data_IF_978367128808
#
_entry.id   IF_978367128808
#
_cell.length_a   1.000
_cell.length_b   1.000
_cell.length_c   1.000
_cell.angle_alpha   90.00
_cell.angle_beta   90.00
_cell.angle_gamma   90.00
#
_symmetry.space_group_name_H-M   'P 1'
#
loop_
_entity.id
_entity.type
_entity.pdbx_description
1 polymer ?
#
# COMPACT_ATOMS: atom_id res chain seq x y z
N UNK A 1 -14.97 19.53 -1.97
CA UNK A 1 -14.05 20.23 -3.28
C UNK A 1 -13.64 18.84 -3.83
N UNK A 2 -13.19 18.98 -5.23
CA UNK A 2 -13.16 18.02 -6.12
C UNK A 2 -11.41 16.96 -5.23
N UNK A 3 -11.82 15.62 -4.94
CA UNK A 3 -10.51 15.15 -4.36
C UNK A 3 -9.63 14.69 -5.96
N UNK A 4 -10.14 14.76 -6.97
CA UNK A 4 -9.21 15.00 -7.98
C UNK A 4 -7.65 15.84 -8.07
N UNK A 5 -8.21 17.49 -7.33
CA UNK A 5 -7.07 18.35 -6.76
C UNK A 5 -6.40 17.92 -5.81
N UNK A 6 -6.64 17.11 -5.35
CA UNK A 6 -5.67 17.42 -3.99
C UNK A 6 -3.93 16.44 -4.96
N UNK A 7 -4.13 15.41 -5.52
CA UNK A 7 -2.87 14.59 -6.02
C UNK A 7 -2.63 15.60 -6.89
N UNK A 8 -3.11 16.35 -7.84
CA UNK A 8 -2.42 16.81 -9.18
C UNK A 8 -1.42 18.37 -8.16
N UNK A 9 -2.31 18.61 -7.27
CA UNK A 9 -1.55 19.28 -6.33
C UNK A 9 -0.21 19.38 -5.73
N UNK A 10 -0.45 18.27 -5.15
CA UNK A 10 1.10 17.35 -4.45
C UNK A 10 1.92 16.93 -5.70
N UNK A 11 1.48 16.37 -7.04
CA UNK A 11 2.89 16.06 -7.41
C UNK A 11 3.05 17.07 -8.54
N UNK A 12 2.40 18.54 -8.37
CA UNK A 12 2.88 19.46 -8.90
C UNK A 12 2.52 19.73 -10.35
N UNK A 13 1.59 18.46 -11.20
CA UNK A 13 1.27 18.60 -12.24
C UNK A 13 -0.57 18.04 -12.44
N UNK A 14 -1.29 18.66 -13.83
CA UNK A 14 -2.04 17.86 -13.86
C UNK A 14 -2.41 16.83 -15.53
N UNK A 15 -0.96 16.50 -15.81
CA UNK A 15 -0.26 15.31 -16.67
C UNK A 15 -0.41 14.09 -16.33
N UNK A 16 -1.30 13.24 -17.13
CA UNK A 16 -1.43 12.09 -17.42
C UNK A 16 -0.54 11.16 -18.07
N UNK A 17 -0.13 10.20 -18.86
CA UNK A 17 0.41 9.19 -17.46
C UNK A 17 1.54 9.65 -16.43
N UNK A 18 1.58 9.21 -14.96
CA UNK A 18 2.62 9.41 -14.14
C UNK A 18 3.04 8.04 -13.55
N UNK A 19 4.19 8.54 -13.84
CA UNK A 19 4.92 7.11 -13.34
C UNK A 19 5.72 7.50 -11.64
N UNK A 20 5.49 6.09 -10.76
CA UNK A 20 5.99 6.56 -9.30
C UNK A 20 7.17 5.50 -9.14
N UNK A 21 8.47 5.70 -8.88
CA UNK A 21 9.40 4.98 -8.77
C UNK A 21 9.29 4.61 -7.33
N UNK A 22 9.65 3.78 -6.83
CA UNK A 22 9.75 2.65 -5.61
C UNK A 22 10.44 1.66 -5.54
N UNK A 23 12.00 1.81 -5.21
CA UNK A 23 12.92 0.96 -5.12
C UNK A 23 12.67 0.08 -4.08
N UNK A 24 11.25 -0.27 -3.44
CA UNK A 24 11.16 -1.43 -2.20
C UNK A 24 10.45 -2.42 -3.38
N UNK A 25 9.72 -2.05 -4.16
CA UNK A 25 8.96 -3.19 -4.85
C UNK A 25 10.71 -4.33 -5.85
N UNK A 26 11.91 -3.37 -5.71
CA UNK A 26 12.90 -4.36 -6.50
C UNK A 26 12.51 -6.09 -5.59
N UNK A 27 12.50 -5.78 -3.86
CA UNK A 27 13.03 -6.81 -3.00
C UNK A 27 12.62 -8.01 -3.27
N UNK A 28 12.04 -8.68 -4.68
CA UNK A 28 11.32 -9.70 -4.42
C UNK A 28 11.67 -11.26 -3.87
N UNK A 29 12.69 -11.40 -4.65
CA UNK A 29 13.45 -12.72 -4.54
C UNK A 29 14.16 -13.21 -3.10
N UNK A 30 14.25 -11.94 -2.21
CA UNK A 30 14.87 -12.78 -1.20
C UNK A 30 14.19 -12.44 -0.03
N UNK A 31 13.69 -10.77 0.24
CA UNK A 31 12.31 -10.78 1.11
C UNK A 31 11.93 -9.81 0.74
N UNK A 32 10.66 -9.43 -0.16
CA UNK A 32 9.85 -8.55 -0.49
C UNK A 32 9.20 -8.40 0.88
N UNK A 33 9.11 -6.79 1.39
CA UNK A 33 8.13 -6.44 2.65
C UNK A 33 7.83 -5.02 1.44
N UNK A 34 6.00 -4.43 2.30
CA UNK A 34 5.73 -3.07 1.76
C UNK A 34 5.52 -2.85 0.66
N UNK A 35 4.83 -3.70 -0.26
CA UNK A 35 5.04 -3.85 -1.74
C UNK A 35 3.49 -2.38 -1.77
N UNK A 36 2.91 -2.82 -1.04
CA UNK A 36 1.69 -1.80 -0.84
C UNK A 36 1.48 -0.45 0.37
N UNK A 37 2.78 -0.17 0.84
CA UNK A 37 3.11 0.89 1.70
C UNK A 37 2.53 2.61 0.88
N UNK A 38 2.72 2.39 -0.73
CA UNK A 38 2.79 3.65 -1.20
C UNK A 38 0.85 4.26 -1.31
N UNK A 39 0.20 3.04 -0.90
CA UNK A 39 -1.42 3.30 -0.81
C UNK A 39 -2.22 4.19 0.31
N UNK A 40 -1.37 4.71 1.68
CA UNK A 40 -1.50 5.52 2.40
C UNK A 40 -1.73 6.70 2.04
N UNK A 41 -0.76 6.65 1.23
CA UNK A 41 -0.09 8.16 0.44
C UNK A 41 -1.19 8.80 -0.83
N UNK A 42 -1.73 7.86 -1.70
CA UNK A 42 -2.44 8.21 -2.19
C UNK A 42 -3.59 8.35 -1.86
N UNK A 43 -4.15 7.50 -1.12
CA UNK A 43 -5.75 7.53 -0.42
C UNK A 43 -5.50 8.50 0.44
N UNK A 44 -4.46 9.14 1.17
CA UNK A 44 -4.50 10.74 1.65
C UNK A 44 -4.31 11.83 0.49
N UNK A 45 -4.71 11.85 -0.67
CA UNK A 45 -4.30 12.18 -1.87
C UNK A 45 -5.67 12.08 -3.03
N UNK A 46 -6.54 11.51 -1.87
CA UNK A 46 -7.95 11.61 -2.46
C UNK A 46 -8.07 10.34 -4.03
N UNK A 47 -7.07 9.50 -4.01
CA UNK A 47 -7.48 8.16 -4.91
C UNK A 47 -7.99 6.67 -3.93
N UNK A 48 -8.50 6.72 -4.68
CA UNK A 48 -9.65 5.48 -3.46
C UNK A 48 -9.52 4.28 -4.27
N UNK A 49 -9.23 3.77 -5.83
CA UNK A 49 -9.41 2.66 -6.58
C UNK A 49 -7.87 2.81 -6.57
N UNK A 50 -7.40 1.11 -5.99
CA UNK A 50 -5.73 0.85 -6.32
C UNK A 50 -6.33 -0.55 -7.39
N UNK A 51 -5.20 -0.40 -8.12
CA UNK A 51 -4.61 -2.05 -9.09
C UNK A 51 -3.38 -2.68 -8.47
N UNK A 52 -3.15 -3.88 -8.05
CA UNK A 52 -2.36 -4.76 -8.10
C UNK A 52 -2.46 -5.74 -7.74
N UNK A 53 -1.31 -6.93 -7.67
CA UNK A 53 -1.32 -8.48 -7.68
C UNK A 53 -1.96 -8.53 -6.65
N UNK A 54 -3.18 -9.93 -6.20
CA UNK A 54 -3.29 -10.43 -5.41
C UNK A 54 -2.58 -11.32 -4.32
N UNK A 55 -1.83 -11.63 -4.96
CA UNK A 55 -0.45 -12.32 -4.31
C UNK A 55 -0.21 -10.90 -2.65
N UNK A 56 -0.23 -9.81 -3.51
CA UNK A 56 -0.09 -8.63 -2.43
C UNK A 56 -0.99 -8.19 -1.65
N UNK A 57 -2.27 -8.48 -1.70
CA UNK A 57 -3.67 -8.50 -1.60
C UNK A 57 -3.79 -9.06 0.24
N UNK A 58 -3.73 -10.47 0.18
CA UNK A 58 -3.24 -11.74 1.13
C UNK A 58 -4.42 -11.33 1.74
N UNK A 59 -5.90 -11.01 1.46
CA UNK A 59 -7.29 -10.65 2.01
C UNK A 59 -6.61 -10.01 3.25
N UNK A 60 -5.78 -8.91 3.53
CA UNK A 60 -5.89 -8.03 4.55
C UNK A 60 -5.41 -6.80 4.32
N UNK A 61 -6.45 -5.74 4.63
CA UNK A 61 -5.59 -4.45 4.17
C UNK A 61 -5.79 -3.75 5.55
N UNK A 62 -4.13 -2.64 5.58
CA UNK A 62 -3.99 -2.35 6.43
C UNK A 62 -5.37 -0.86 6.53
N UNK A 63 -5.43 -0.55 5.62
CA UNK A 63 -6.15 1.04 5.37
C UNK A 63 -6.97 0.53 4.63
N UNK A 64 -8.56 0.67 4.36
CA UNK A 64 -9.80 0.22 3.71
C UNK A 64 -9.23 1.43 2.26
N UNK A 65 -9.77 0.66 1.49
CA UNK A 65 -9.22 0.67 0.07
C UNK A 65 -10.16 0.34 -1.00
N UNK A 66 -10.30 0.47 -2.10
CA UNK A 66 -11.21 -0.45 -3.51
C UNK A 66 -9.41 -1.29 -4.51
N UNK A 67 -9.52 -2.25 -3.91
CA UNK A 67 -8.61 -3.29 -4.45
C UNK A 67 -9.66 -3.88 -5.84
N UNK A 68 -8.86 -3.74 -7.13
CA UNK A 68 -9.18 -4.54 -8.29
C UNK A 68 -8.11 -4.99 -8.31
N UNK A 69 -8.08 -6.24 -9.11
CA UNK A 69 -7.46 -7.60 -9.44
C UNK A 69 -6.90 -6.93 -10.71
N UNK A 70 -5.53 -7.31 -11.32
CA UNK A 70 -5.15 -7.14 -12.41
C UNK A 70 -6.17 -7.63 -13.57
N UNK A 71 -6.30 -8.91 -13.90
CA UNK A 71 -7.01 -9.95 -14.29
C UNK A 71 -8.72 -9.49 -14.52
N UNK A 72 -9.22 -8.57 -13.57
CA UNK A 72 -10.56 -8.34 -13.30
C UNK A 72 -10.65 -7.01 -14.34
N UNK A 73 -9.69 -6.33 -14.59
CA UNK A 73 -9.71 -5.23 -15.11
C UNK A 73 -10.83 -5.12 -16.47
N UNK A 74 -11.91 -4.28 -17.10
CA UNK A 74 -12.94 -4.02 -17.72
C UNK A 74 -12.38 -2.41 -17.99
N UNK A 75 -11.63 -2.43 -19.52
CA UNK A 75 -11.30 -0.78 -19.60
C UNK A 75 -12.61 0.52 -19.67
N UNK A 76 -13.89 -0.16 -19.56
CA UNK A 76 -15.53 0.54 -19.82
C UNK A 76 -15.46 1.06 -18.33
N UNK A 77 -15.00 0.70 -17.22
CA UNK A 77 -15.51 0.42 -15.93
C UNK A 77 -14.06 1.37 -15.16
N UNK A 78 -13.29 1.62 -15.68
CA UNK A 78 -12.22 2.61 -15.51
C UNK A 78 -12.22 3.43 -15.32
N UNK A 79 -12.23 4.40 -14.03
CA UNK A 79 -12.06 5.60 -13.62
C UNK A 79 -10.90 6.03 -12.79
N UNK A 80 -10.57 7.31 -13.47
CA UNK A 80 -8.97 8.42 -13.01
C UNK A 80 -10.18 9.07 -11.59
N UNK A 81 -8.91 9.48 -10.82
CA UNK A 81 -7.55 9.09 -10.69
C UNK A 81 -7.76 7.32 -10.19
N UNK A 82 -6.57 6.62 -10.51
CA UNK A 82 -6.36 5.60 -10.35
C UNK A 82 -4.84 5.29 -10.24
N UNK A 83 -4.17 4.60 -8.99
CA UNK A 83 -3.21 3.72 -8.92
C UNK A 83 -2.76 2.52 -9.52
N UNK A 84 -1.55 2.43 -9.85
CA UNK A 84 -1.25 0.47 -10.31
C UNK A 84 -0.29 -0.03 -9.57
N UNK A 85 -0.01 -0.61 -9.09
CA UNK A 85 1.16 -1.00 -8.33
C UNK A 85 1.97 -2.55 -9.15
N UNK A 86 3.02 -2.51 -9.91
CA UNK A 86 3.53 -3.40 -10.39
C UNK A 86 4.92 -3.30 -10.63
N UNK A 87 5.83 -4.42 -10.61
CA UNK A 87 7.08 -4.79 -11.15
C UNK A 87 7.44 -4.48 -12.14
N UNK A 88 8.74 -4.83 -13.01
CA UNK A 88 8.86 -4.88 -14.14
C UNK A 88 9.11 -6.29 -14.76
N UNK A 89 9.34 -7.12 -13.34
CA UNK A 89 8.97 -8.52 -13.71
C UNK A 89 7.28 -9.01 -13.81
N UNK A 90 6.77 -8.37 -13.53
CA UNK A 90 5.16 -8.20 -13.69
C UNK A 90 4.60 -7.83 -15.44
N UNK A 91 5.45 -7.41 -15.84
CA UNK A 91 5.14 -6.42 -17.04
C UNK A 91 6.19 -7.43 -18.10
N UNK A 92 6.52 -8.22 -17.94
CA UNK A 92 6.77 -9.50 -18.79
C UNK A 92 5.75 -10.49 -19.13
N UNK A 93 5.86 -10.72 -20.95
CA UNK A 93 4.77 -11.34 -21.39
C UNK A 93 4.20 -12.82 -20.73
N UNK A 94 3.62 -13.20 -20.46
CA UNK A 94 3.14 -14.88 -20.08
C UNK A 94 4.01 -16.22 -21.23
N UNK A 95 4.25 -15.94 -21.67
CA UNK A 95 5.81 -16.17 -21.97
C UNK A 95 6.57 -16.30 -21.81
N UNK A 96 7.29 -15.56 -21.37
CA UNK A 96 8.50 -14.64 -21.24
C UNK A 96 8.38 -14.62 -19.36
N UNK A 97 7.54 -15.43 -18.82
CA UNK A 97 7.64 -15.80 -17.15
C UNK A 97 8.14 -17.00 -17.14
N UNK A 98 9.02 -17.05 -15.53
CA UNK A 98 9.80 -18.57 -15.87
C UNK A 98 8.76 -19.11 -14.77
N UNK A 99 8.78 -20.16 -15.57
CA UNK A 99 7.64 -21.39 -15.00
C UNK A 99 8.45 -21.79 -13.52
N UNK A 100 6.98 -21.54 -12.76
CA UNK A 100 6.99 -21.23 -11.19
C UNK A 100 6.90 -20.22 -10.53
N UNK A 101 6.96 -19.27 -11.02
CA UNK A 101 7.09 -17.69 -10.66
C UNK A 101 5.38 -17.73 -9.94
N UNK A 102 4.76 -16.66 -8.85
CA UNK A 102 3.40 -17.50 -8.23
C UNK A 102 2.93 -15.91 -8.85
N UNK A 103 3.39 -14.81 -9.63
CA UNK A 103 2.66 -13.61 -10.02
C UNK A 103 2.06 -13.37 -11.65
N UNK A 104 1.28 -12.99 -11.36
CA UNK A 104 0.48 -13.22 -13.00
C UNK A 104 1.18 -11.65 -14.07
N UNK A 105 1.23 -11.84 -15.01
CA UNK A 105 1.62 -10.68 -16.10
C UNK A 105 0.43 -9.83 -15.98
N UNK A 106 1.34 -8.60 -15.60
CA UNK A 106 0.45 -7.51 -15.57
C UNK A 106 0.79 -6.53 -16.75
N UNK A 107 1.27 -7.27 -18.15
CA UNK A 107 2.36 -6.23 -19.40
C UNK A 107 0.94 -5.63 -20.07
N UNK A 108 -0.34 -6.51 -20.58
CA UNK A 108 -1.59 -5.94 -21.31
C UNK A 108 -2.32 -4.87 -20.36
N UNK A 109 -2.49 -4.84 -19.45
CA UNK A 109 -3.40 -4.23 -18.33
C UNK A 109 -2.95 -2.84 -18.20
N UNK A 110 -1.59 -2.97 -17.85
CA UNK A 110 -0.85 -2.12 -18.04
C UNK A 110 -0.61 -0.96 -19.04
N UNK A 111 -0.21 -1.58 -20.19
CA UNK A 111 -0.58 -0.89 -21.59
C UNK A 111 -1.55 -0.15 -21.64
N UNK A 112 -2.85 -1.11 -21.34
CA UNK A 112 -4.10 -0.40 -22.00
C UNK A 112 -4.55 0.91 -20.71
N UNK A 113 -3.79 0.44 -19.85
CA UNK A 113 -4.45 1.86 -18.98
C UNK A 113 -3.36 3.08 -18.70
N UNK A 114 -2.33 2.62 -19.36
CA UNK A 114 -1.04 4.08 -19.86
C UNK A 114 -1.89 4.58 -21.21
N UNK A 115 -2.61 3.72 -22.12
CA UNK A 115 -3.07 4.66 -23.22
C UNK A 115 -4.37 5.15 -23.09
N UNK A 116 -5.45 4.79 -21.89
CA UNK A 116 -6.57 5.20 -21.12
C UNK A 116 -6.46 6.65 -20.54
N UNK A 117 -4.97 6.11 -19.74
CA UNK A 117 -4.66 7.45 -18.86
C UNK A 117 -4.13 8.52 -19.97
N UNK A 118 -3.29 8.67 -20.76
CA UNK A 118 -3.56 9.69 -21.53
C UNK A 118 -4.39 10.40 -22.45
N UNK A 119 -5.70 9.72 -22.34
CA UNK A 119 -6.72 9.96 -23.22
C UNK A 119 -7.97 10.55 -21.92
N UNK A 120 -7.38 10.45 -20.83
CA UNK A 120 -8.26 10.45 -19.90
C UNK A 120 -8.35 12.18 -19.21
N UNK A 121 -9.55 12.22 -19.31
CA UNK A 121 -9.48 14.36 -18.86
C UNK A 121 -10.06 14.56 -17.65
N UNK A 122 -10.71 12.91 -16.72
CA UNK A 122 -10.98 13.26 -15.73
C UNK A 122 -10.02 12.67 -14.46
N UNK A 123 -9.29 12.81 -14.11
CA UNK A 123 -7.70 12.17 -13.88
C UNK A 123 -6.81 12.26 -13.90
N UNK A 124 -5.74 11.43 -12.93
CA UNK A 124 -4.68 11.05 -13.08
C UNK A 124 -4.59 9.46 -13.04
N UNK A 125 -3.97 8.93 -14.01
CA UNK A 125 -3.22 7.31 -14.47
C UNK A 125 -1.63 7.32 -13.38
N UNK A 126 -1.72 7.07 -12.24
CA UNK A 126 -0.73 6.72 -11.49
C UNK A 126 -0.26 5.36 -11.22
N UNK A 127 0.88 5.45 -12.54
CA UNK A 127 1.79 3.94 -12.24
C UNK A 127 3.27 3.77 -11.08
N UNK A 128 3.09 3.05 -10.03
CA UNK A 128 3.75 2.35 -9.28
C UNK A 128 4.68 1.39 -9.46
N UNK A 129 6.32 1.88 -9.69
CA UNK A 129 6.91 0.24 -9.98
C UNK A 129 8.28 0.38 -9.70
N UNK A 130 8.72 -0.48 -9.60
CA UNK A 130 10.39 -0.87 -8.96
C UNK A 130 11.48 -0.61 -10.10
N UNK A 131 10.85 0.46 -11.00
CA UNK A 131 11.90 0.58 -12.13
C UNK A 131 11.41 2.31 -12.25
N UNK A 132 12.26 3.54 -12.66
CA UNK A 132 11.55 4.88 -13.25
C UNK A 132 11.66 4.73 -14.77
N UNK A 133 11.65 3.56 -15.17
CA UNK A 133 12.12 3.51 -17.01
C UNK A 133 11.19 1.91 -17.16
N UNK A 134 9.77 1.32 -16.86
CA UNK A 134 9.28 0.45 -17.20
C UNK A 134 9.43 -0.02 -18.71
N UNK A 135 9.07 -1.22 -18.70
CA UNK A 135 9.48 -1.98 -20.09
C UNK A 135 8.20 -3.24 -20.31
N UNK A 136 7.41 -2.95 -21.41
CA UNK A 136 6.51 -4.03 -21.96
C UNK A 136 6.82 -4.19 -23.68
N UNK A 137 7.97 -5.12 -23.19
CA UNK A 137 8.32 -5.60 -24.92
C UNK A 137 7.50 -6.38 -25.62
N UNK A 138 6.72 -7.32 -25.11
CA UNK A 138 5.55 -7.63 -26.00
C UNK A 138 4.71 -6.93 -26.26
N UNK A 139 4.81 -5.43 -25.93
CA UNK A 139 3.71 -4.17 -26.58
C UNK A 139 4.49 -3.01 -27.15
N UNK A 140 5.66 -2.78 -27.03
CA UNK A 140 6.34 -1.64 -27.45
C UNK A 140 6.56 -1.71 -28.96
N UNK A 141 6.09 -0.60 -29.80
CA UNK A 141 6.77 -0.79 -31.16
C UNK A 141 8.07 -0.61 -31.68
N UNK A 142 9.42 0.23 -30.64
CA UNK A 142 9.99 0.38 -30.86
C UNK A 142 11.22 0.16 -30.14
N UNK A 143 11.95 -0.83 -30.24
CA UNK A 143 12.86 -1.97 -29.60
C UNK A 143 13.60 -0.86 -28.26
N UNK A 144 13.14 -1.45 -26.76
CA UNK A 144 13.70 -0.68 -25.97
C UNK A 144 13.75 0.86 -25.60
N UNK A 145 12.69 1.31 -25.76
CA UNK A 145 12.18 2.74 -26.13
C UNK A 145 10.95 1.91 -24.51
N UNK A 146 11.40 2.88 -23.34
CA UNK A 146 9.93 2.83 -22.57
C UNK A 146 8.85 2.82 -22.40
N UNK A 147 8.20 3.19 -21.60
CA UNK A 147 6.71 3.01 -21.72
C UNK A 147 6.09 4.38 -21.24
N UNK A 148 7.58 4.98 -20.36
CA UNK A 148 7.83 6.28 -19.75
C UNK A 148 7.56 7.15 -21.26
N UNK A 149 8.96 6.51 -22.31
CA UNK A 149 9.02 7.85 -23.41
C UNK A 149 7.80 7.35 -24.29
N UNK A 150 6.92 6.28 -24.07
CA UNK A 150 5.81 5.87 -25.30
C UNK A 150 4.74 6.35 -25.43
N UNK A 151 4.42 6.84 -24.03
CA UNK A 151 3.43 7.78 -23.21
C UNK A 151 3.74 8.97 -23.08
N UNK A 152 4.66 9.54 -23.11
CA UNK A 152 5.30 10.98 -22.41
C UNK A 152 5.32 11.02 -20.88
N UNK A 153 5.09 9.97 -20.12
CA UNK A 153 4.95 9.58 -18.67
C UNK A 153 5.79 10.80 -17.70
N UNK A 154 5.11 11.35 -16.87
CA UNK A 154 6.04 12.42 -15.98
C UNK A 154 6.75 11.48 -14.99
N UNK A 155 7.91 11.40 -14.01
CA UNK A 155 8.20 10.13 -13.33
C UNK A 155 8.55 10.93 -11.90
N UNK A 156 8.46 10.67 -10.97
CA UNK A 156 8.66 10.91 -9.51
C UNK A 156 9.15 9.38 -8.92
N UNK A 157 9.92 10.36 -7.63
CA UNK A 157 11.07 9.12 -6.81
C UNK A 157 9.77 9.10 -5.43
N UNK A 158 9.63 7.97 -5.07
CA UNK A 158 8.58 8.08 -4.01
C UNK A 158 8.84 8.37 -2.88
N UNK A 159 10.30 8.18 -2.30
CA UNK A 159 11.01 8.54 -1.30
C UNK A 159 10.97 9.74 -0.94
N UNK A 160 11.62 11.21 -2.02
CA UNK A 160 11.47 12.61 -2.18
C UNK A 160 9.90 12.58 -1.84
N UNK A 161 8.82 12.65 -2.52
CA UNK A 161 7.34 12.48 -2.72
C UNK A 161 7.15 12.23 -1.08
N UNK A 162 7.22 11.19 -0.22
CA UNK A 162 6.58 10.97 1.04
C UNK A 162 7.52 12.02 2.04
N UNK A 163 8.89 12.39 1.92
CA UNK A 163 9.40 12.85 2.71
C UNK A 163 8.97 14.49 2.68
N UNK A 164 8.68 15.14 1.68
CA UNK A 164 8.41 16.60 1.42
C UNK A 164 7.13 16.48 2.09
N UNK A 165 6.09 15.16 1.88
CA UNK A 165 4.83 15.08 2.14
C UNK A 165 4.66 15.10 4.00
N UNK A 166 5.54 14.58 3.97
CA UNK A 166 5.90 13.86 6.23
C UNK A 166 6.18 15.42 6.75
N UNK A 167 7.27 15.61 5.75
CA UNK A 167 8.32 16.69 6.93
C UNK A 167 6.96 18.05 6.45
N UNK A 168 6.12 18.31 5.80
CA UNK A 168 5.47 19.50 5.94
C UNK A 168 3.78 19.13 5.93
N UNK A 169 3.54 18.40 6.37
CA UNK A 169 1.80 18.10 6.63
C UNK A 169 1.56 16.52 7.88
N UNK A 170 2.20 16.58 8.72
CA UNK A 170 2.28 15.30 9.82
C UNK A 170 3.64 16.00 10.81
N UNK A 171 3.09 16.05 11.60
CA UNK A 171 3.83 16.24 12.85
C UNK A 171 3.79 14.22 13.77
N UNK A 172 4.65 14.08 12.71
CA UNK A 172 4.67 12.37 13.12
C UNK A 172 6.10 12.46 13.84
N UNK A 173 6.37 11.85 15.23
CA UNK A 173 7.71 11.17 15.96
C UNK A 173 8.64 10.24 15.58
N UNK A 174 7.70 8.91 14.48
CA UNK A 174 8.89 8.39 13.63
C UNK A 174 9.95 8.94 12.88
N UNK A 175 10.67 8.88 12.80
CA UNK A 175 11.69 8.79 11.82
C UNK A 175 11.71 8.09 10.12
N UNK A 176 11.72 9.29 9.13
CA UNK A 176 11.73 9.05 8.16
C UNK A 176 12.58 7.18 7.18
N UNK A 177 13.62 7.40 8.05
CA UNK A 177 14.26 5.89 7.55
C UNK A 177 13.61 4.66 8.72
N UNK A 178 13.01 4.64 9.22
CA UNK A 178 12.28 3.32 10.21
C UNK A 178 11.08 3.29 8.74
N UNK A 179 10.23 4.09 8.63
CA UNK A 179 9.59 3.60 7.96
C UNK A 179 9.11 4.50 6.63
N UNK A 180 8.62 4.59 5.38
CA UNK A 180 8.11 5.42 4.14
C UNK A 180 6.56 5.04 4.32
N UNK A 181 6.01 4.61 5.12
CA UNK A 181 4.33 4.01 4.87
C UNK A 181 3.79 5.31 5.82
N UNK A 182 2.81 6.22 5.10
CA UNK A 182 2.15 7.50 5.93
C UNK A 182 1.30 6.82 6.42
N UNK A 183 0.67 5.97 7.12
CA UNK A 183 -0.26 5.23 7.84
C UNK A 183 0.46 5.06 8.94
N UNK A 184 1.54 4.75 9.16
CA UNK A 184 2.18 4.91 10.60
C UNK A 184 3.12 6.65 10.68
N UNK A 185 3.00 7.21 10.44
CA UNK A 185 3.53 8.57 10.47
C UNK A 185 2.11 9.31 11.08
N UNK A 186 1.02 8.93 10.59
CA UNK A 186 -0.78 9.44 11.27
C UNK A 186 -0.73 9.10 12.15
N UNK A 187 -0.62 7.56 12.32
CA UNK A 187 -0.82 6.99 14.00
C UNK A 187 0.43 8.08 14.94
N UNK A 188 1.42 7.89 14.66
CA UNK A 188 2.93 8.48 15.05
C UNK A 188 2.54 9.60 15.62
N UNK A 189 1.62 10.73 14.91
CA UNK A 189 1.32 12.01 15.26
C UNK A 189 -0.14 11.76 15.86
N UNK A 190 -1.09 10.94 15.69
CA UNK A 190 -2.02 10.64 16.31
C UNK A 190 -1.68 10.56 18.38
N UNK A 191 -0.52 9.80 18.14
CA UNK A 191 -0.42 8.59 19.68
C UNK A 191 0.17 10.34 20.40
N UNK A 192 0.85 10.99 19.81
CA UNK A 192 1.99 12.09 20.10
C UNK A 192 1.22 12.75 20.52
N UNK A 193 0.23 13.48 20.32
CA UNK A 193 -1.02 14.33 20.70
C UNK A 193 -1.39 14.19 21.65
N UNK A 194 -1.56 12.65 22.30
CA UNK A 194 -2.22 12.28 22.98
C UNK A 194 -1.49 10.93 24.41
N UNK A 195 -0.12 11.58 24.13
CA UNK A 195 0.95 11.11 25.30
C UNK A 195 1.19 9.96 25.10
N UNK A 196 1.02 9.19 24.02
CA UNK A 196 1.11 7.41 23.93
C UNK A 196 2.50 7.48 23.21
N UNK A 197 2.74 6.21 23.45
CA UNK A 197 3.97 5.66 22.84
C UNK A 197 4.29 6.48 20.90
N UNK A 198 5.06 6.81 20.28
CA UNK A 198 4.92 7.30 19.10
C UNK A 198 6.41 7.43 18.39
N UNK A 199 7.58 7.06 18.98
CA UNK A 199 8.86 7.29 18.60
C UNK A 199 9.19 6.02 17.98
N UNK A 200 8.82 5.03 18.05
CA UNK A 200 9.52 3.29 17.19
C UNK A 200 8.06 2.84 16.74
N UNK A 201 8.59 2.39 15.63
CA UNK A 201 7.23 1.83 14.92
C UNK A 201 6.56 0.64 15.43
N UNK A 202 7.50 -0.33 16.35
CA UNK A 202 6.88 -1.30 17.37
C UNK A 202 5.51 -0.65 18.54
N UNK A 203 6.13 0.10 19.17
CA UNK A 203 5.21 1.27 19.98
C UNK A 203 3.90 1.74 19.37
N UNK A 204 3.69 1.83 18.49
CA UNK A 204 2.53 2.31 17.82
C UNK A 204 1.43 0.93 17.83
N UNK A 205 2.14 -0.06 18.33
CA UNK A 205 0.80 -1.67 18.95
C UNK A 205 1.01 -1.78 19.89
N UNK A 206 1.93 -0.98 21.21
CA UNK A 206 1.25 -1.11 22.15
C UNK A 206 -0.59 -0.57 22.94
N UNK A 207 -0.71 -1.62 22.78
CA UNK A 207 -2.56 -1.73 22.48
C UNK A 207 -2.97 -1.46 24.32
N UNK A 208 -2.25 -1.54 25.20
CA UNK A 208 -2.13 -0.70 26.69
C UNK A 208 -1.93 0.36 27.47
N UNK A 209 -1.33 1.20 25.61
CA UNK A 209 -1.07 2.70 25.63
C UNK A 209 -1.86 2.99 24.49
N UNK A 210 -2.22 2.51 23.65
CA UNK A 210 -2.95 2.78 22.33
C UNK A 210 -3.88 3.91 22.77
N UNK A 211 -4.33 5.23 22.14
CA UNK A 211 -5.40 5.77 22.07
C UNK A 211 -7.07 5.28 21.72
N UNK A 212 -7.77 5.20 22.23
CA UNK A 212 -9.21 4.69 21.78
C UNK A 212 -9.20 4.97 20.30
N UNK A 213 -8.96 5.78 19.60
CA UNK A 213 -9.31 7.07 18.48
C UNK A 213 -8.29 6.44 17.64
N UNK A 214 -7.04 5.56 17.90
CA UNK A 214 -6.24 5.21 17.19
C UNK A 214 -6.49 4.20 15.86
N UNK A 215 -6.35 4.51 14.35
CA UNK A 215 -6.48 3.58 14.22
C UNK A 215 -5.54 2.49 13.97
N UNK A 216 -4.97 2.05 14.78
CA UNK A 216 -4.41 0.95 15.14
C UNK A 216 -5.08 0.00 15.39
N UNK A 217 -6.03 -0.27 15.93
CA UNK A 217 -7.15 -0.80 16.37
C UNK A 217 -8.04 -1.59 15.03
N UNK A 218 -8.07 -0.76 14.35
CA UNK A 218 -8.64 -0.99 12.87
C UNK A 218 -8.34 -2.84 12.24
N UNK A 219 -6.92 -3.11 12.39
CA UNK A 219 -6.46 -4.18 12.03
C UNK A 219 -6.37 -5.39 12.76
N UNK A 220 -6.94 -5.38 13.77
CA UNK A 220 -7.26 -6.31 15.01
C UNK A 220 -8.98 -6.24 14.60
N UNK A 221 -9.81 -5.47 14.46
CA UNK A 221 -11.06 -5.80 14.28
C UNK A 221 -11.22 -6.25 12.92
N UNK A 222 -10.32 -6.09 11.44
CA UNK A 222 -10.16 -6.82 10.91
C UNK A 222 -10.22 -8.34 10.71
N UNK A 223 -9.41 -8.97 11.41
CA UNK A 223 -8.66 -10.01 12.06
C UNK A 223 -9.56 -10.93 12.28
N UNK A 224 -10.64 -10.16 13.12
CA UNK A 224 -11.62 -10.79 13.78
C UNK A 224 -12.93 -11.20 13.15
N UNK A 225 -13.06 -10.16 12.21
CA UNK A 225 -14.58 -9.97 11.29
C UNK A 225 -14.32 -11.05 10.34
N UNK A 226 -12.58 -10.91 9.39
CA UNK A 226 -12.51 -12.19 8.56
C UNK A 226 -12.27 -13.12 8.63
N UNK A 227 -11.13 -13.68 9.62
CA UNK A 227 -10.62 -14.78 9.76
C UNK A 227 -11.04 -15.98 10.97
N UNK A 228 -12.30 -15.82 11.54
CA UNK A 228 -12.42 -16.78 12.68
C UNK A 228 -12.91 -17.86 12.16
N UNK A 229 -12.94 -18.56 10.95
CA UNK A 229 -13.38 -19.83 10.46
C UNK A 229 -12.80 -21.34 10.47
N UNK A 230 -11.32 -21.30 9.85
CA UNK A 230 -10.70 -21.99 9.14
C UNK A 230 -9.20 -21.99 10.17
N UNK A 231 -8.24 -21.22 10.78
CA UNK A 231 -7.00 -21.28 10.80
C UNK A 231 -6.44 -21.16 12.59
N UNK A 232 -6.60 -21.76 13.46
CA UNK A 232 -5.80 -21.42 14.55
C UNK A 232 -4.55 -21.67 14.44
N UNK A 233 -4.19 -23.04 13.84
CA UNK A 233 -2.83 -23.72 13.72
C UNK A 233 -1.78 -23.05 13.16
N UNK A 234 -2.16 -21.86 12.23
CA UNK A 234 -1.18 -21.16 11.87
C UNK A 234 -1.37 -19.83 11.49
N UNK A 235 -2.26 -19.19 12.42
CA UNK A 235 -2.95 -17.67 12.87
C UNK A 235 -1.49 -16.76 12.66
N UNK A 236 -0.41 -17.38 13.60
CA UNK A 236 0.71 -16.49 13.54
C UNK A 236 1.64 -15.96 12.15
N UNK A 237 1.79 -17.18 11.28
CA UNK A 237 2.70 -17.57 10.30
C UNK A 237 1.60 -16.65 9.03
N UNK A 238 -0.08 -16.41 9.07
CA UNK A 238 -0.67 -15.69 8.47
C UNK A 238 -0.57 -14.15 8.75
N UNK A 239 -1.05 -14.01 9.96
CA UNK A 239 -0.73 -12.26 10.17
C UNK A 239 0.51 -11.70 9.90
N UNK A 240 1.30 -12.68 10.31
CA UNK A 240 2.79 -12.09 9.83
C UNK A 240 3.01 -12.02 8.21
N UNK A 241 2.42 -12.72 7.35
CA UNK A 241 2.03 -12.69 6.30
C UNK A 241 1.33 -11.57 5.23
N UNK A 242 0.18 -11.76 5.86
CA UNK A 242 -0.28 -10.56 5.52
C UNK A 242 0.05 -9.12 5.86
N UNK A 243 0.72 -9.20 7.26
CA UNK A 243 1.67 -7.65 7.69
C UNK A 243 2.74 -7.35 6.40
N UNK A 244 3.37 -8.08 5.89
CA UNK A 244 4.25 -7.96 5.04
C UNK A 244 4.34 -7.41 3.85
N UNK A 245 2.89 -7.45 3.19
CA UNK A 245 2.67 -6.13 2.25
C UNK A 245 3.12 -5.04 2.47
N UNK A 246 2.87 -4.64 3.81
CA UNK A 246 2.39 -3.11 4.45
C UNK A 246 3.86 -2.98 5.27
N UNK A 247 4.85 -3.48 5.89
CA UNK A 247 5.43 -3.39 6.60
C UNK A 247 7.09 -3.45 6.16
N UNK A 248 7.90 -2.71 6.34
CA UNK A 248 9.39 -2.55 5.98
C UNK A 248 10.15 -3.18 6.99
N UNK A 249 10.87 -3.42 6.84
CA UNK A 249 12.30 -4.58 7.36
C UNK A 249 12.33 -4.40 8.49
N UNK A 250 12.53 -5.15 9.75
CA UNK A 250 12.58 -5.34 11.08
C UNK A 250 11.51 -5.38 12.26
N UNK A 251 10.22 -5.15 11.87
CA UNK A 251 9.60 -5.46 13.57
C UNK A 251 8.11 -5.92 12.88
N UNK A 252 7.96 -6.45 11.79
CA UNK A 252 7.00 -7.28 11.04
C UNK A 252 6.41 -8.40 12.15
N UNK A 253 7.36 -9.17 12.81
CA UNK A 253 7.08 -10.08 13.42
C UNK A 253 6.92 -9.51 14.95
N UNK A 254 7.03 -8.69 15.28
CA UNK A 254 7.06 -8.05 16.77
C UNK A 254 6.03 -7.33 16.77
N UNK A 255 5.50 -6.34 15.89
CA UNK A 255 4.20 -6.18 15.60
C UNK A 255 3.25 -7.23 15.42
N UNK A 256 2.99 -8.34 14.51
CA UNK A 256 2.30 -9.13 14.46
C UNK A 256 1.83 -9.98 16.25
N UNK A 257 2.85 -10.20 16.88
CA UNK A 257 2.99 -11.01 18.21
C UNK A 257 2.05 -9.88 18.58
N UNK A 258 2.84 -8.53 19.09
CA UNK A 258 1.73 -7.42 20.05
C UNK A 258 0.07 -7.25 19.59
N UNK A 259 0.14 -7.81 17.92
CA UNK A 259 -1.44 -7.67 17.68
C UNK A 259 -2.08 -9.33 18.05
N UNK A 260 -1.30 -10.54 17.98
CA UNK A 260 -1.70 -11.38 18.31
C UNK A 260 -2.09 -11.54 19.54
N UNK A 261 -1.47 -11.29 21.17
CA UNK A 261 -1.16 -11.47 22.05
C UNK A 261 -2.56 -10.85 22.35
N UNK A 262 -3.02 -9.67 21.78
CA UNK A 262 -4.54 -8.78 22.10
C UNK A 262 -5.54 -9.40 21.71
N UNK A 263 -5.16 -10.12 20.21
CA UNK A 263 -6.65 -10.56 20.08
C UNK A 263 -7.04 -11.95 20.72
N UNK A 264 -5.53 -12.49 20.92
CA UNK A 264 -6.06 -13.49 22.69
C UNK A 264 -6.41 -13.36 23.91
N UNK A 265 -6.28 -11.67 23.88
CA UNK A 265 -6.72 -11.52 25.36
C UNK A 265 -8.31 -10.79 25.23
N UNK A 266 -8.51 -10.88 24.17
CA UNK A 266 -10.22 -10.58 23.69
C UNK A 266 -10.95 -11.61 22.75
N UNK A 267 -10.04 -12.62 23.09
CA UNK A 267 -10.51 -14.59 22.92
C UNK A 267 -11.25 -14.31 21.17
N UNK A 268 -10.79 -13.29 20.65
CA UNK A 268 -10.98 -12.84 18.97
C UNK A 268 -12.02 -12.42 19.09
N UNK A 269 -13.12 -11.71 20.15
CA UNK A 269 -14.29 -11.27 19.73
C UNK A 269 -14.02 -10.03 20.16
N UNK A 270 -14.93 -9.47 18.51
CA UNK A 270 -15.15 -7.98 18.53
C UNK A 270 -15.40 -7.09 19.90
N UNK A 271 -16.65 -7.52 20.23
CA UNK A 271 -17.31 -7.26 21.46
C UNK A 271 -16.00 -6.59 22.61
N UNK A 272 -15.53 -8.25 22.85
CA UNK A 272 -14.54 -8.04 23.97
C UNK A 272 -13.14 -6.89 23.80
N UNK A 273 -12.37 -7.10 22.27
CA UNK A 273 -11.73 -6.17 22.14
C UNK A 273 -11.97 -4.58 22.05
N UNK A 274 -13.60 -4.39 21.39
CA UNK A 274 -14.11 -2.83 22.14
C UNK A 274 -14.20 -2.67 23.42
N UNK A 275 -14.29 -3.78 23.96
CA UNK A 275 -14.15 -3.19 25.93
C UNK A 275 -12.75 -3.30 26.41
N UNK A 276 -12.01 -4.06 26.19
CA UNK A 276 -10.50 -3.50 25.58
C UNK A 276 -10.42 -2.58 25.24
N UNK A 277 -10.70 -1.86 24.37
CA UNK A 277 -10.22 -0.56 23.98
C UNK A 277 -10.77 0.57 24.76
N UNK A 278 -11.86 0.34 25.35
CA UNK A 278 -12.30 1.35 25.93
C UNK A 278 -12.57 1.18 27.56
N UNK A 279 -11.31 -0.22 27.97
CA UNK A 279 -11.35 -0.07 29.07
C UNK A 279 -10.75 1.11 29.86
N UNK A 280 -10.90 1.57 30.91
CA UNK A 280 -10.55 2.68 31.42
C UNK A 280 -8.71 2.45 31.57
N UNK A 281 -8.20 3.18 30.92
CA UNK A 281 -6.89 2.97 31.05
C UNK A 281 -6.67 3.44 32.82
N UNK A 282 -5.88 2.41 33.49
CA UNK A 282 -5.53 2.94 35.24
C UNK A 282 -4.19 3.41 34.93
#
# INVERSE_FOLDING_TARGET
MSEDRKLARALGTTESPIIIHDSQLEKRDQRARAQLRTIPFFLELGVSRFVYDDLWAREFQLVNHGHCSPGAITLSDVSFPLTHIATEKQLRSKDEQDQGQEFISQADVTWELFKEGTEATGGQYVFVTDTPTPHIESRIPVPRRSVADQFNAISFEYEQLIHEYVKSNVESRLPLYDTKNLYFHRVSEHHATRGAPASELVELFDYERAPIESPVWEPLHFFIEHELEEVLEEYEAHVTTALRSWIEWGDTEKIAKRMIATLHRCNFDSGELTEYQHSDQR
#
